data_IF_267933995938
#
_entry.id   IF_267933995938
#
_cell.length_a   1.000
_cell.length_b   1.000
_cell.length_c   1.000
_cell.angle_alpha   90.00
_cell.angle_beta   90.00
_cell.angle_gamma   90.00
#
_symmetry.space_group_name_H-M   'P 1'
#
loop_
_entity.id
_entity.type
_entity.pdbx_description
1 polymer ?
#
# COMPACT_ATOMS: atom_id res chain seq x y z
N UNK A 1 -21.32 60.15 -12.77
CA UNK A 1 -20.09 59.01 -12.34
C UNK A 1 -20.59 58.19 -11.07
N UNK A 2 -21.61 57.31 -10.92
CA UNK A 2 -22.54 56.98 -10.43
C UNK A 2 -21.48 55.54 -9.42
N UNK A 3 -20.69 56.15 -8.36
CA UNK A 3 -20.08 55.09 -7.64
C UNK A 3 -20.71 53.88 -7.06
N UNK A 4 -20.57 52.89 -7.48
CA UNK A 4 -21.68 51.74 -7.28
C UNK A 4 -20.44 50.89 -6.23
N UNK A 5 -20.70 50.74 -4.63
CA UNK A 5 -19.98 50.40 -3.62
C UNK A 5 -20.04 48.69 -4.18
N UNK A 6 -19.08 48.16 -4.16
CA UNK A 6 -18.78 46.57 -4.29
C UNK A 6 -18.79 46.31 -2.45
N UNK A 7 -19.78 46.07 -2.17
CA UNK A 7 -20.03 44.95 -1.25
C UNK A 7 -19.64 43.33 -1.19
N UNK A 8 -18.61 43.41 -1.11
CA UNK A 8 -18.14 41.52 -1.30
C UNK A 8 -18.95 41.40 -0.05
N UNK A 9 -20.03 40.25 -0.24
CA UNK A 9 -20.77 39.88 1.36
C UNK A 9 -19.30 38.69 1.96
N UNK A 10 -19.73 39.70 3.16
CA UNK A 10 -18.87 38.60 3.77
C UNK A 10 -19.76 37.46 4.50
N UNK A 11 -19.53 35.99 3.79
CA UNK A 11 -20.37 35.03 4.34
C UNK A 11 -20.38 34.42 5.97
N UNK A 12 -20.73 34.51 6.72
CA UNK A 12 -20.63 33.94 8.05
C UNK A 12 -20.16 32.82 8.27
N UNK A 13 -18.91 31.81 8.44
CA UNK A 13 -18.91 30.62 8.57
C UNK A 13 -19.33 29.96 9.68
N UNK A 14 -19.83 29.69 10.30
CA UNK A 14 -20.23 28.93 11.68
C UNK A 14 -19.21 27.45 11.57
N UNK A 15 -17.93 27.75 12.23
CA UNK A 15 -17.04 26.42 12.39
C UNK A 15 -17.38 25.61 13.61
N UNK A 16 -18.19 24.60 14.08
CA UNK A 16 -18.15 23.96 15.33
C UNK A 16 -17.06 22.77 15.32
N UNK A 17 -16.34 23.38 16.12
CA UNK A 17 -15.11 22.72 16.89
C UNK A 17 -15.71 21.77 17.88
N UNK A 18 -14.90 20.63 18.31
CA UNK A 18 -15.45 19.45 18.99
C UNK A 18 -14.18 19.05 19.82
N UNK A 19 -13.63 19.76 21.07
CA UNK A 19 -12.37 18.96 21.36
C UNK A 19 -12.56 17.76 22.26
N UNK A 20 -11.87 16.91 21.69
CA UNK A 20 -12.01 15.73 22.79
C UNK A 20 -10.78 15.77 23.49
N UNK A 21 -10.56 16.23 24.20
CA UNK A 21 -9.54 16.19 25.50
C UNK A 21 -9.46 15.15 26.17
N UNK A 22 -8.86 14.19 25.81
CA UNK A 22 -8.71 13.02 26.76
C UNK A 22 -7.69 13.53 28.08
N UNK A 23 -8.04 13.00 29.07
CA UNK A 23 -7.08 13.28 30.13
C UNK A 23 -5.75 12.64 30.19
N UNK A 24 -5.39 12.27 29.16
CA UNK A 24 -4.35 11.77 28.63
C UNK A 24 -2.99 12.37 28.34
N UNK A 25 -1.73 12.31 28.45
CA UNK A 25 -0.48 12.56 27.93
C UNK A 25 -0.65 12.70 26.31
N UNK A 26 -0.32 13.96 25.74
CA UNK A 26 0.34 14.55 24.58
C UNK A 26 0.50 13.18 23.51
N UNK A 27 0.54 11.88 24.02
CA UNK A 27 1.60 10.60 23.63
C UNK A 27 0.35 10.40 23.22
N UNK A 28 -0.27 10.04 23.62
CA UNK A 28 -2.32 9.11 23.52
C UNK A 28 -3.03 9.57 22.74
N UNK A 29 -2.59 10.91 22.20
CA UNK A 29 -3.97 11.42 21.13
C UNK A 29 -3.50 10.90 19.90
N UNK A 30 -4.20 10.27 19.15
CA UNK A 30 -4.13 9.50 17.79
C UNK A 30 -4.44 11.25 17.02
N UNK A 31 -3.59 11.34 16.21
CA UNK A 31 -3.57 12.75 15.55
C UNK A 31 -5.19 11.89 14.24
N UNK A 32 -5.85 12.74 14.37
CA UNK A 32 -7.04 11.79 13.14
C UNK A 32 -6.48 12.56 12.01
N UNK A 33 -6.83 11.04 10.70
CA UNK A 33 -5.89 11.83 9.82
C UNK A 33 -6.70 12.46 9.10
N UNK A 34 -8.20 13.41 9.04
CA UNK A 34 -7.90 14.34 8.26
C UNK A 34 -9.71 14.98 8.20
N UNK A 35 -10.38 15.56 8.05
CA UNK A 35 -11.98 15.56 7.98
C UNK A 35 -12.21 16.42 6.39
N UNK A 36 -12.16 16.17 5.58
CA UNK A 36 -12.89 14.86 5.25
C UNK A 36 -12.10 14.13 4.75
N UNK A 37 -11.02 13.82 4.57
CA UNK A 37 -10.26 12.75 3.54
C UNK A 37 -8.69 12.69 4.60
N UNK A 38 -8.18 11.94 4.19
CA UNK A 38 -7.33 11.38 4.84
C UNK A 38 -5.62 12.65 4.41
N UNK A 39 -5.03 12.93 5.26
CA UNK A 39 -3.90 13.67 5.32
C UNK A 39 -2.72 13.21 4.97
N UNK A 40 -1.50 13.25 4.11
CA UNK A 40 -0.33 12.82 4.30
C UNK A 40 0.62 12.63 5.46
N UNK A 41 1.21 11.47 5.36
CA UNK A 41 1.89 11.29 6.95
C UNK A 41 1.26 10.72 8.19
N UNK A 42 -0.35 11.23 8.02
CA UNK A 42 -0.86 10.85 9.17
C UNK A 42 -0.90 9.25 9.56
N UNK A 43 -1.93 8.71 10.35
CA UNK A 43 -1.89 7.27 10.75
C UNK A 43 -2.93 6.99 9.89
N UNK A 44 -2.88 5.15 9.57
CA UNK A 44 -4.38 4.76 9.05
C UNK A 44 -4.94 4.21 10.32
N UNK A 45 -6.16 4.91 10.17
CA UNK A 45 -7.24 4.68 11.27
C UNK A 45 -8.21 3.31 10.93
N UNK A 46 -7.94 2.24 12.02
CA UNK A 46 -8.83 0.92 11.62
C UNK A 46 -9.67 0.59 13.23
N UNK A 47 -9.99 -0.22 13.08
CA UNK A 47 -10.81 -0.91 14.20
C UNK A 47 -10.87 -2.58 14.45
N UNK A 48 -10.75 -3.40 15.30
CA UNK A 48 -10.87 -4.65 15.24
C UNK A 48 -11.97 -5.34 15.82
N UNK A 49 -12.62 -4.06 15.95
CA UNK A 49 -14.12 -4.40 16.65
C UNK A 49 -14.93 -5.44 15.56
N UNK A 50 -16.05 -6.17 16.15
CA UNK A 50 -17.00 -6.93 14.83
C UNK A 50 -18.15 -6.14 14.65
N UNK A 51 -18.47 -4.81 15.23
CA UNK A 51 -19.54 -3.87 14.76
C UNK A 51 -19.08 -2.58 15.85
N UNK A 52 -19.58 -1.96 15.85
CA UNK A 52 -19.89 -0.71 16.75
C UNK A 52 -19.02 0.58 15.98
N UNK A 53 -17.85 0.23 15.13
CA UNK A 53 -17.13 0.50 14.99
C UNK A 53 -16.62 1.88 15.36
N UNK A 54 -17.38 2.80 15.10
CA UNK A 54 -17.09 3.81 15.25
C UNK A 54 -17.50 4.42 16.75
N UNK A 55 -18.20 3.95 17.37
CA UNK A 55 -18.66 3.96 18.77
C UNK A 55 -17.16 3.15 19.75
N UNK A 56 -16.81 2.30 19.26
CA UNK A 56 -15.31 1.51 19.97
C UNK A 56 -14.30 2.25 19.55
N UNK A 57 -13.94 2.72 18.73
CA UNK A 57 -13.00 3.83 18.32
C UNK A 57 -13.02 5.21 19.45
N UNK A 58 -13.69 5.78 19.44
CA UNK A 58 -13.97 6.72 20.13
C UNK A 58 -13.78 6.67 22.06
N UNK A 59 -14.58 5.20 21.90
CA UNK A 59 -14.61 4.71 23.46
C UNK A 59 -13.53 4.09 23.68
N UNK A 60 -13.27 3.87 25.25
CA UNK A 60 -11.91 3.11 25.87
C UNK A 60 -11.91 1.94 26.03
N UNK A 61 -12.76 1.43 24.76
CA UNK A 61 -12.56 -0.15 25.31
C UNK A 61 -11.27 -0.78 25.01
N UNK A 62 -10.03 -1.51 25.40
CA UNK A 62 -9.37 -2.20 26.08
C UNK A 62 -9.51 -3.09 25.05
N UNK A 63 -8.16 -3.47 24.55
CA UNK A 63 -7.99 -4.33 23.39
C UNK A 63 -8.20 -4.07 21.61
N UNK A 64 -8.91 -3.05 21.81
CA UNK A 64 -8.88 -2.77 19.91
C UNK A 64 -8.25 -1.46 19.24
N UNK A 65 -7.48 -2.00 18.35
CA UNK A 65 -6.53 -1.67 17.66
C UNK A 65 -7.10 -0.21 16.66
N UNK A 66 -7.12 0.90 17.21
CA UNK A 66 -7.29 2.32 16.62
C UNK A 66 -6.33 2.78 15.43
N UNK A 67 -5.19 2.19 14.95
CA UNK A 67 -4.00 2.43 14.59
C UNK A 67 -3.47 1.34 13.65
N UNK A 68 -3.32 1.51 12.38
CA UNK A 68 -2.36 0.33 11.37
C UNK A 68 -1.27 0.49 11.90
N UNK A 69 -0.31 -0.52 12.82
CA UNK A 69 0.96 -0.57 13.11
C UNK A 69 1.55 -2.01 12.93
N UNK A 70 2.76 -2.06 12.74
CA UNK A 70 3.68 -2.85 12.51
C UNK A 70 5.11 -2.96 13.35
N UNK A 71 5.44 -3.90 13.67
CA UNK A 71 6.85 -4.01 14.27
C UNK A 71 8.09 -2.81 13.99
N UNK A 72 8.28 -2.12 15.12
CA UNK A 72 9.82 -1.48 14.85
C UNK A 72 11.02 -2.08 14.86
N UNK A 73 12.11 -1.20 14.20
CA UNK A 73 13.26 -2.13 14.05
C UNK A 73 14.38 -1.53 15.05
N UNK A 74 14.16 -2.24 16.60
CA UNK A 74 15.33 -1.75 17.40
C UNK A 74 16.38 -2.70 17.59
N UNK A 75 17.59 -2.19 17.33
CA UNK A 75 18.90 -2.44 17.02
C UNK A 75 19.25 -4.00 16.56
N UNK A 76 18.34 -3.75 15.47
CA UNK A 76 18.22 -4.70 14.31
C UNK A 76 17.11 -5.86 14.27
N UNK A 77 15.88 -5.82 15.73
CA UNK A 77 15.31 -6.75 16.05
C UNK A 77 14.02 -6.31 16.14
N UNK A 78 13.00 -7.42 15.70
CA UNK A 78 11.50 -6.85 15.55
C UNK A 78 11.54 -6.57 16.85
N UNK A 79 10.43 -5.51 17.07
CA UNK A 79 9.89 -5.27 18.67
C UNK A 79 8.35 -4.59 18.07
N UNK A 80 7.45 -5.49 18.82
CA UNK A 80 5.95 -4.46 18.36
C UNK A 80 5.65 -4.91 20.19
N UNK A 81 5.34 -3.45 20.86
CA UNK A 81 4.61 -3.64 22.24
C UNK A 81 4.02 -2.52 22.45
N UNK A 82 3.13 -2.34 23.35
CA UNK A 82 2.05 -0.90 23.39
C UNK A 82 2.76 0.31 23.54
N UNK A 83 4.24 0.80 23.83
CA UNK A 83 4.78 1.24 23.52
C UNK A 83 5.92 1.86 22.50
N UNK A 84 6.44 0.12 21.69
CA UNK A 84 7.24 0.01 20.90
C UNK A 84 6.60 -0.18 19.43
N UNK A 85 5.95 0.42 18.51
CA UNK A 85 5.56 0.25 17.54
C UNK A 85 6.07 1.14 16.29
N UNK A 86 5.52 0.80 15.15
CA UNK A 86 5.80 1.84 13.75
C UNK A 86 4.16 1.92 13.55
N UNK A 87 3.60 2.68 12.63
CA UNK A 87 2.42 3.35 12.17
C UNK A 87 2.62 3.51 11.06
N UNK A 88 1.81 2.73 10.44
CA UNK A 88 1.74 2.96 8.88
C UNK A 88 0.46 4.39 8.41
N UNK A 89 1.75 5.07 7.88
CA UNK A 89 1.66 6.30 7.52
C UNK A 89 0.94 6.51 6.17
N UNK A 90 -0.49 7.35 5.92
CA UNK A 90 -0.97 7.44 4.66
C UNK A 90 0.14 8.12 3.83
N UNK A 91 0.20 7.71 2.24
CA UNK A 91 0.88 7.80 1.30
C UNK A 91 2.29 8.19 1.41
N UNK A 92 3.13 7.03 2.32
CA UNK A 92 4.07 7.03 2.48
C UNK A 92 4.36 5.40 1.87
N UNK A 93 4.76 5.56 0.66
CA UNK A 93 5.98 4.07 0.65
C UNK A 93 7.03 3.80 1.28
N UNK A 94 7.07 2.50 1.87
CA UNK A 94 8.10 2.21 2.92
C UNK A 94 8.14 0.33 2.57
N UNK A 95 9.87 0.47 2.84
CA UNK A 95 10.05 -0.68 3.54
C UNK A 95 11.01 -1.09 4.84
N UNK A 96 10.56 -1.57 5.56
CA UNK A 96 11.48 -1.97 6.30
C UNK A 96 11.75 -3.55 6.81
N UNK A 97 12.66 -3.67 7.40
CA UNK A 97 13.05 -5.54 7.82
C UNK A 97 13.65 -5.34 8.70
N UNK A 98 13.22 -5.88 9.55
CA UNK A 98 13.89 -6.19 11.29
C UNK A 98 14.18 -7.99 11.32
N UNK A 99 15.02 -8.45 12.14
CA UNK A 99 15.20 -9.78 12.56
C UNK A 99 14.26 -10.13 13.76
N UNK A 100 13.12 -11.35 12.92
CA UNK A 100 12.83 -12.18 13.96
C UNK A 100 13.41 -12.51 14.46
N UNK A 101 13.56 -12.92 15.97
CA UNK A 101 14.08 -14.11 17.13
C UNK A 101 13.06 -14.58 17.83
N UNK A 102 13.45 -16.13 17.80
CA UNK A 102 12.61 -17.04 18.47
C UNK A 102 12.90 -17.23 20.12
N UNK A 103 12.60 -16.75 21.07
CA UNK A 103 12.83 -16.72 22.10
C UNK A 103 12.41 -17.87 22.57
N UNK A 104 11.39 -18.47 22.16
CA UNK A 104 11.00 -19.89 23.39
C UNK A 104 11.45 -20.74 23.30
N UNK A 105 11.06 -21.80 23.95
CA UNK A 105 11.84 -23.29 23.75
C UNK A 105 10.70 -23.64 22.33
N UNK A 106 11.41 -24.67 21.70
CA UNK A 106 10.91 -25.40 20.37
C UNK A 106 10.48 -26.79 21.62
N UNK A 107 9.19 -27.55 20.99
CA UNK A 107 9.05 -28.55 20.74
C UNK A 107 10.33 -29.63 19.43
N UNK A 108 10.68 -30.14 19.76
CA UNK A 108 11.39 -30.78 18.87
C UNK A 108 10.58 -32.47 18.68
N UNK A 109 9.80 -32.18 19.00
CA UNK A 109 8.87 -33.85 18.66
C UNK A 109 8.10 -33.69 17.28
N UNK A 110 7.69 -32.10 16.62
CA UNK A 110 6.64 -32.18 15.64
C UNK A 110 7.27 -30.72 14.52
N UNK A 111 8.18 -31.15 13.87
CA UNK A 111 8.53 -29.93 12.78
C UNK A 111 7.59 -29.16 12.19
N UNK A 112 6.82 -29.78 11.28
CA UNK A 112 5.43 -28.99 11.38
C UNK A 112 4.81 -28.13 12.44
N UNK A 113 4.19 -28.67 13.58
CA UNK A 113 3.55 -27.77 14.71
C UNK A 113 4.72 -26.88 15.37
N UNK A 114 5.86 -26.74 15.09
CA UNK A 114 6.63 -25.73 15.44
C UNK A 114 6.96 -24.55 14.62
N UNK A 115 6.44 -25.27 12.87
CA UNK A 115 6.52 -23.83 12.12
C UNK A 115 5.51 -23.29 11.58
N UNK A 116 4.49 -23.61 12.27
CA UNK A 116 2.86 -23.05 12.53
C UNK A 116 3.52 -22.75 13.55
N UNK A 117 3.68 -22.85 14.76
CA UNK A 117 3.52 -21.93 16.18
C UNK A 117 4.84 -20.83 15.58
N UNK A 118 5.68 -20.80 15.02
CA UNK A 118 6.41 -19.78 14.35
C UNK A 118 5.86 -18.74 13.65
N UNK A 119 4.99 -19.30 12.59
CA UNK A 119 4.48 -18.52 11.98
C UNK A 119 3.31 -17.55 12.98
N UNK A 120 2.47 -18.36 13.56
CA UNK A 120 1.21 -17.48 14.68
C UNK A 120 2.20 -16.71 15.24
N UNK A 121 3.72 -16.90 15.61
CA UNK A 121 4.22 -16.05 16.15
C UNK A 121 4.73 -14.39 15.47
N UNK A 122 4.80 -15.00 14.59
CA UNK A 122 5.49 -13.45 13.26
C UNK A 122 4.20 -13.11 12.94
N UNK A 123 2.94 -13.77 12.74
CA UNK A 123 1.64 -13.23 12.32
C UNK A 123 1.05 -12.43 13.67
N UNK A 124 1.57 -12.51 14.86
CA UNK A 124 1.07 -12.15 16.45
C UNK A 124 1.68 -10.93 16.04
N UNK A 125 3.57 -11.06 15.87
CA UNK A 125 4.05 -9.72 15.94
C UNK A 125 3.55 -8.56 15.11
N UNK A 126 2.84 -8.69 13.62
CA UNK A 126 2.70 -7.68 13.23
C UNK A 126 1.20 -7.51 13.31
N UNK A 127 0.59 -7.86 14.39
CA UNK A 127 -0.78 -7.32 15.13
C UNK A 127 -1.97 -7.73 14.02
N UNK A 128 -1.72 -8.94 13.12
CA UNK A 128 -2.56 -9.42 12.52
C UNK A 128 -3.34 -10.67 12.78
N UNK A 129 -3.87 -10.51 14.14
CA UNK A 129 -4.35 -11.75 15.22
C UNK A 129 -6.31 -11.50 14.68
N UNK A 130 -6.62 -10.36 14.75
CA UNK A 130 -7.80 -10.51 14.16
C UNK A 130 -8.27 -9.63 13.00
N UNK A 131 -9.53 -9.60 12.61
CA UNK A 131 -10.13 -8.92 11.77
C UNK A 131 -10.13 -7.26 11.88
N UNK A 132 -9.70 -6.74 10.68
CA UNK A 132 -9.26 -5.48 10.56
C UNK A 132 -10.32 -4.80 9.49
N UNK A 133 -10.70 -3.61 10.34
CA UNK A 133 -11.31 -2.64 9.35
C UNK A 133 -10.80 -0.73 9.06
N UNK A 134 -10.79 -0.52 8.22
CA UNK A 134 -10.56 0.90 7.95
C UNK A 134 -11.76 1.38 7.78
N UNK A 135 -11.59 3.19 7.97
CA UNK A 135 -12.07 3.78 8.10
C UNK A 135 -11.81 5.18 6.81
N UNK A 136 -12.47 5.04 5.72
CA UNK A 136 -12.38 5.83 4.49
C UNK A 136 -11.80 6.67 4.31
N UNK A 137 -12.37 7.44 5.66
CA UNK A 137 -11.79 9.11 5.53
C UNK A 137 -10.53 9.58 6.43
N UNK A 138 -10.24 8.87 7.33
CA UNK A 138 -9.58 9.07 7.91
C UNK A 138 -10.08 10.18 9.88
N UNK A 139 -11.34 9.97 9.73
CA UNK A 139 -11.76 10.51 10.82
C UNK A 139 -13.21 9.25 10.97
N UNK A 140 -13.47 8.57 11.73
CA UNK A 140 -15.06 7.54 11.80
C UNK A 140 -16.38 8.33 12.66
N UNK A 141 -15.62 10.12 13.08
CA UNK A 141 -17.07 10.59 13.69
C UNK A 141 -18.25 10.55 13.45
N UNK A 142 -18.81 10.48 11.66
CA UNK A 142 -19.70 10.44 10.93
C UNK A 142 -19.60 9.16 9.83
N UNK A 143 -18.88 8.30 10.14
CA UNK A 143 -19.23 6.95 9.59
C UNK A 143 -20.06 6.06 10.35
N UNK A 144 -20.99 5.22 9.53
CA UNK A 144 -21.97 3.59 10.07
C UNK A 144 -21.14 2.62 9.77
N UNK A 145 -21.06 1.76 10.66
CA UNK A 145 -20.46 0.42 10.53
C UNK A 145 -20.54 -0.21 9.06
N UNK A 146 -21.25 0.12 8.19
CA UNK A 146 -21.56 -0.37 7.04
C UNK A 146 -20.29 0.17 5.73
N UNK A 147 -20.10 1.42 6.25
CA UNK A 147 -19.34 2.39 5.52
C UNK A 147 -17.47 2.37 5.97
N UNK A 148 -17.45 1.29 6.91
CA UNK A 148 -16.13 0.91 7.17
C UNK A 148 -15.75 -0.31 6.23
N UNK A 149 -14.42 0.03 5.73
CA UNK A 149 -14.06 -1.00 4.83
C UNK A 149 -13.27 -2.51 5.64
N UNK A 150 -13.57 -3.91 5.07
CA UNK A 150 -12.98 -4.59 5.51
C UNK A 150 -10.98 -4.96 4.97
N UNK A 151 -10.06 -4.93 5.54
CA UNK A 151 -8.98 -5.58 5.28
C UNK A 151 -9.40 -6.62 5.19
N UNK A 152 -8.64 -6.99 3.42
CA UNK A 152 -8.23 -8.25 3.44
C UNK A 152 -6.94 -8.87 3.67
N UNK A 153 -6.90 -9.59 4.59
CA UNK A 153 -5.60 -10.46 5.00
C UNK A 153 -5.49 -11.59 4.50
N UNK A 154 -4.34 -11.79 3.98
CA UNK A 154 -3.70 -13.07 3.02
C UNK A 154 -4.31 -14.40 4.29
N UNK A 155 -4.54 -15.29 3.00
CA UNK A 155 -4.69 -16.59 3.67
C UNK A 155 -3.54 -17.08 4.22
N UNK A 156 -3.89 -18.42 5.22
CA UNK A 156 -2.76 -18.77 6.05
C UNK A 156 -2.48 -20.21 4.85
N UNK A 157 -1.26 -20.21 4.55
CA UNK A 157 -0.50 -21.34 3.77
C UNK A 157 -0.40 -22.39 4.55
N UNK A 158 -0.42 -23.37 3.75
CA UNK A 158 -0.35 -25.24 4.42
C UNK A 158 1.79 -24.92 5.02
N UNK A 159 1.92 -24.95 5.75
CA UNK A 159 2.96 -24.89 6.78
C UNK A 159 3.69 -25.93 7.21
N UNK A 160 4.54 -26.86 6.59
CA UNK A 160 5.66 -28.04 6.91
C UNK A 160 6.74 -27.67 7.36
N UNK A 161 6.90 -28.70 8.02
CA UNK A 161 8.02 -28.65 8.80
C UNK A 161 8.65 -30.31 9.26
N UNK A 162 10.33 -29.63 8.89
CA UNK A 162 11.28 -30.76 8.95
C UNK A 162 12.44 -30.90 10.06
N UNK A 163 12.61 -31.56 10.74
CA UNK A 163 14.10 -31.51 11.60
C UNK A 163 14.98 -32.48 11.18
N UNK A 164 16.24 -31.95 10.90
CA UNK A 164 17.41 -32.29 10.57
C UNK A 164 18.01 -32.49 11.86
N UNK A 165 17.75 -33.61 12.00
CA UNK A 165 18.99 -34.58 13.30
C UNK A 165 20.59 -34.58 13.50
N UNK A 166 20.66 -34.86 12.21
CA UNK A 166 22.07 -34.27 12.05
C UNK A 166 22.53 -32.81 12.37
N UNK A 167 21.97 -31.66 12.21
CA UNK A 167 22.51 -30.55 12.18
C UNK A 167 21.73 -29.82 12.73
N UNK A 168 20.73 -30.27 13.67
CA UNK A 168 20.17 -29.48 14.91
C UNK A 168 19.34 -27.71 14.06
N UNK A 169 18.83 -28.41 12.53
CA UNK A 169 18.19 -27.74 11.86
C UNK A 169 16.76 -27.82 11.92
N UNK A 170 16.29 -26.95 12.12
CA UNK A 170 14.26 -27.02 11.62
C UNK A 170 14.49 -26.40 10.00
N UNK A 171 13.81 -26.72 9.44
CA UNK A 171 13.33 -26.45 7.99
C UNK A 171 11.89 -26.19 8.08
N UNK A 172 11.52 -25.07 7.66
CA UNK A 172 10.27 -24.46 7.60
C UNK A 172 9.65 -23.99 6.22
N UNK A 173 8.76 -24.73 5.59
CA UNK A 173 8.35 -24.50 4.31
C UNK A 173 7.25 -23.90 3.69
N UNK A 174 7.13 -22.82 3.21
CA UNK A 174 5.88 -21.75 3.45
C UNK A 174 5.38 -20.61 4.37
N UNK A 175 6.80 -20.21 4.95
CA UNK A 175 6.70 -19.67 5.80
C UNK A 175 6.55 -18.20 5.59
N UNK A 176 5.90 -17.24 5.74
CA UNK A 176 5.42 -16.00 5.50
C UNK A 176 6.38 -15.19 6.22
N UNK A 177 7.29 -14.67 5.42
CA UNK A 177 8.40 -13.54 5.94
C UNK A 177 8.13 -12.11 5.60
N UNK A 178 7.48 -12.36 5.00
CA UNK A 178 7.32 -10.47 4.16
C UNK A 178 5.79 -10.39 4.51
N UNK A 179 5.12 -9.24 4.52
CA UNK A 179 3.97 -8.44 4.58
C UNK A 179 3.68 -7.40 3.94
N UNK A 180 3.20 -7.51 3.40
CA UNK A 180 3.16 -6.34 2.49
C UNK A 180 1.60 -5.54 2.48
N UNK A 181 1.43 -4.36 2.78
CA UNK A 181 0.14 -3.00 2.75
C UNK A 181 -0.16 -2.48 1.47
N UNK A 182 -1.13 -3.39 0.89
CA UNK A 182 -0.88 -1.79 -0.40
C UNK A 182 -2.74 -1.78 -0.42
N UNK A 183 -2.78 -0.23 -0.40
CA UNK A 183 -3.47 0.93 -0.11
C UNK A 183 -3.89 1.35 -1.34
N UNK A 184 -5.29 1.30 -1.70
CA UNK A 184 -5.60 2.10 -2.99
C UNK A 184 -6.21 3.37 -2.88
N UNK A 185 -6.33 4.19 -3.40
CA UNK A 185 -6.89 5.50 -3.05
C UNK A 185 -7.15 6.19 -3.77
N UNK A 186 -8.11 7.44 -3.49
CA UNK A 186 -8.80 8.21 -4.41
C UNK A 186 -8.94 9.48 -4.20
N UNK A 187 -8.31 10.38 -5.09
CA UNK A 187 -8.49 12.18 -4.59
C UNK A 187 -10.07 12.57 -5.46
N UNK A 188 -10.48 12.86 -4.53
CA UNK A 188 -11.52 13.36 -4.83
C UNK A 188 -11.26 14.75 -4.91
N UNK A 189 -11.88 15.70 -5.87
CA UNK A 189 -11.73 17.01 -6.49
C UNK A 189 -12.89 17.83 -6.73
N UNK A 190 -13.74 17.47 -5.84
CA UNK A 190 -15.43 17.70 -6.96
C UNK A 190 -15.21 19.16 -6.00
N UNK A 191 -14.77 19.45 -4.63
CA UNK A 191 -15.53 20.65 -4.05
C UNK A 191 -14.09 21.65 -3.95
N UNK A 192 -13.41 22.01 -4.39
CA UNK A 192 -11.90 22.32 -4.30
C UNK A 192 -10.41 22.17 -3.16
N UNK A 193 -11.36 21.20 -2.12
CA UNK A 193 -10.67 20.35 -1.51
C UNK A 193 -10.29 18.96 -1.90
N UNK A 194 -9.15 18.79 -2.15
CA UNK A 194 -8.77 17.29 -2.27
C UNK A 194 -8.85 16.36 -1.04
N UNK A 195 -9.52 15.16 -1.04
CA UNK A 195 -10.04 14.57 -0.32
C UNK A 195 -9.70 12.98 -0.66
N UNK A 196 -8.66 12.81 -0.07
CA UNK A 196 -8.11 11.57 0.17
C UNK A 196 -8.79 10.59 0.36
N UNK A 197 -9.69 9.53 -0.05
CA UNK A 197 -10.17 8.81 0.54
C UNK A 197 -9.43 6.88 -0.09
N UNK A 198 -9.47 6.23 1.05
CA UNK A 198 -9.28 4.32 0.95
C UNK A 198 -9.91 4.08 0.27
N UNK A 199 -10.46 3.61 -0.50
CA UNK A 199 -11.10 2.55 -1.46
C UNK A 199 -10.99 1.12 -0.65
N UNK A 200 -9.73 0.57 -1.15
CA UNK A 200 -9.42 -0.54 -1.04
C UNK A 200 -8.12 -0.62 0.31
N UNK A 201 -7.92 -1.94 0.40
CA UNK A 201 -7.00 -2.22 1.54
C UNK A 201 -6.63 -3.21 1.50
N UNK A 202 -5.59 -4.36 1.09
CA UNK A 202 -5.26 -5.84 0.86
C UNK A 202 -3.44 -5.80 2.01
N UNK A 203 -3.98 -6.87 2.97
CA UNK A 203 -2.35 -7.56 3.25
C UNK A 203 -1.92 -8.49 3.17
N UNK A 204 -0.69 -8.54 1.78
CA UNK A 204 -0.34 -9.75 1.19
C UNK A 204 0.29 -10.31 2.16
N UNK A 205 0.32 -11.91 2.24
CA UNK A 205 1.80 -12.67 2.86
C UNK A 205 2.78 -12.85 1.66
N UNK A 206 4.43 -13.14 1.48
CA UNK A 206 4.86 -13.71 0.65
C UNK A 206 5.56 -14.63 1.75
N UNK A 207 5.47 -16.14 0.69
CA UNK A 207 5.91 -16.96 1.46
C UNK A 207 7.36 -17.62 1.67
N UNK A 208 8.41 -18.03 1.91
CA UNK A 208 9.20 -18.65 1.61
C UNK A 208 9.74 -19.67 2.55
N UNK A 209 10.82 -20.63 2.42
CA UNK A 209 11.66 -21.37 2.98
C UNK A 209 12.64 -20.84 4.26
N UNK A 210 12.47 -20.97 4.90
CA UNK A 210 13.47 -20.86 5.91
C UNK A 210 14.00 -21.83 6.51
N UNK A 211 15.47 -22.05 7.03
CA UNK A 211 16.41 -23.09 7.86
C UNK A 211 16.47 -22.12 9.36
N UNK A 212 15.99 -22.65 10.27
CA UNK A 212 16.42 -22.32 11.67
C UNK A 212 16.74 -23.08 12.23
N UNK A 213 18.41 -22.63 12.63
CA UNK A 213 19.50 -23.04 13.42
C UNK A 213 18.42 -23.19 15.26
N UNK A 214 18.54 -24.52 15.58
CA UNK A 214 18.32 -24.23 17.34
C UNK A 214 19.09 -23.49 18.34
N UNK A 215 20.24 -23.09 18.17
CA UNK A 215 20.94 -22.57 18.94
C UNK A 215 20.84 -20.81 18.53
N UNK A 216 20.48 -20.58 17.40
CA UNK A 216 20.04 -19.26 16.86
C UNK A 216 18.83 -19.07 16.21
N UNK A 217 17.60 -19.20 16.51
CA UNK A 217 16.97 -19.31 15.63
C UNK A 217 15.89 -17.91 15.09
N UNK A 218 16.64 -17.20 13.98
CA UNK A 218 16.22 -15.96 13.56
C UNK A 218 15.84 -16.32 12.42
N UNK A 219 14.91 -14.95 12.05
CA UNK A 219 14.83 -14.70 10.77
C UNK A 219 14.42 -13.40 9.96
N UNK A 220 15.06 -12.68 8.92
CA UNK A 220 14.80 -11.87 8.93
C UNK A 220 13.25 -11.80 7.73
N UNK A 221 12.41 -10.11 8.39
CA UNK A 221 10.83 -10.22 8.39
C UNK A 221 11.33 -8.87 7.67
N UNK A 222 10.14 -8.95 6.52
CA UNK A 222 10.28 -7.75 5.60
C UNK A 222 8.69 -7.22 5.92
N UNK A 223 8.98 -6.08 5.59
CA UNK A 223 7.38 -4.68 5.97
C UNK A 223 7.46 -4.31 4.49
N UNK A 224 6.67 -3.78 3.71
CA UNK A 224 6.16 -3.10 2.78
C UNK A 224 4.82 -2.42 2.90
N UNK A 225 5.01 -1.03 2.83
CA UNK A 225 3.60 -0.15 2.70
C UNK A 225 3.44 0.39 1.02
N UNK A 226 2.47 0.26 0.75
CA UNK A 226 2.45 0.81 -1.27
C UNK A 226 0.95 1.41 -0.96
N UNK A 227 0.89 2.69 -1.51
CA UNK A 227 -0.08 3.39 -1.79
C UNK A 227 -0.04 4.05 -3.07
N UNK A 228 -1.47 3.45 -3.87
CA UNK A 228 -1.81 3.61 -4.80
C UNK A 228 -2.95 4.42 -5.17
N UNK A 229 -2.15 5.56 -6.12
CA UNK A 229 -3.33 6.44 -6.32
C UNK A 229 -4.09 5.89 -7.74
N UNK A 230 -5.54 6.05 -7.61
CA UNK A 230 -6.81 5.14 -8.37
C UNK A 230 -7.15 6.42 -9.27
N UNK A 231 -7.51 7.73 -9.09
CA UNK A 231 -7.73 8.78 -8.89
C UNK A 231 -6.88 8.91 -10.30
N UNK A 232 -5.76 8.62 -10.79
CA UNK A 232 -5.26 8.94 -12.45
C UNK A 232 -5.44 8.00 -13.10
N UNK A 233 -6.47 8.82 -14.09
CA UNK A 233 -6.82 8.04 -15.72
C UNK A 233 -5.52 7.68 -16.29
N UNK A 234 -5.60 6.34 -16.21
CA UNK A 234 -4.56 6.01 -17.07
C UNK A 234 -4.23 6.81 -18.59
N UNK A 235 -3.23 7.15 -18.57
CA UNK A 235 -2.70 7.84 -19.83
C UNK A 235 -3.32 7.15 -21.19
N UNK A 236 -4.16 7.39 -21.79
CA UNK A 236 -4.75 7.07 -22.87
C UNK A 236 -3.37 7.05 -23.77
N UNK A 237 -2.47 6.70 -24.04
CA UNK A 237 -1.46 6.57 -24.89
C UNK A 237 -2.43 7.09 -26.53
N UNK A 238 -2.31 8.13 -27.13
CA UNK A 238 -3.38 8.53 -28.04
C UNK A 238 -2.97 7.36 -29.42
N UNK A 239 -3.25 6.35 -29.91
CA UNK A 239 -3.00 5.55 -30.52
C UNK A 239 -1.93 6.56 -31.28
N UNK A 240 -0.93 5.43 -31.82
CA UNK A 240 -0.17 6.05 -33.16
C UNK A 240 -0.88 6.75 -34.16
N UNK A 241 -0.37 7.97 -34.73
CA UNK A 241 -0.63 8.63 -35.51
C UNK A 241 -1.17 8.16 -36.74
N UNK A 242 -2.01 7.80 -36.91
CA UNK A 242 -2.39 7.53 -38.64
C UNK A 242 -2.33 8.28 -39.63
N UNK A 243 -1.11 8.66 -40.37
CA UNK A 243 -0.49 9.34 -41.91
C UNK A 243 -1.57 8.58 -42.58
N UNK A 244 -2.90 9.06 -42.60
CA UNK A 244 -3.32 8.89 -44.01
C UNK A 244 -3.59 10.13 -45.50
N UNK A 245 -1.98 9.10 -46.00
CA UNK A 245 -1.56 9.55 -46.96
C UNK A 245 -2.69 9.21 -48.37
N UNK A 246 -3.28 9.97 -48.49
CA UNK A 246 -3.91 10.14 -50.35
C UNK A 246 -2.59 10.29 -51.10
N UNK A 247 -2.29 9.19 -51.43
CA UNK A 247 -0.78 9.05 -52.63
C UNK A 247 -1.96 9.10 -53.73
N UNK A 248 -1.39 10.60 -54.89
CA UNK A 248 -2.48 10.71 -56.26
C UNK A 248 -2.02 9.18 -56.92
N UNK A 249 -2.63 8.75 -57.70
CA UNK A 249 -2.84 7.49 -58.76
C UNK A 249 -1.36 7.22 -59.79
N UNK A 250 -0.97 8.23 -59.55
CA UNK A 250 0.33 8.13 -60.42
C UNK A 250 1.63 8.61 -59.39
N UNK A 251 1.37 8.12 -58.42
CA UNK A 251 2.67 8.25 -57.48
C UNK A 251 3.60 7.26 -57.82
N UNK A 252 3.52 5.72 -58.27
CA UNK A 252 3.79 4.10 -58.67
C UNK A 252 4.01 4.07 -59.94
N UNK A 253 3.18 4.84 -60.94
CA UNK A 253 3.45 4.79 -62.32
C UNK A 253 4.65 6.38 -62.73
N UNK A 254 5.67 5.65 -63.29
CA UNK A 254 6.03 6.73 -63.97
C UNK A 254 5.58 6.50 -65.53
N UNK A 255 4.64 7.73 -65.77
CA UNK A 255 4.27 8.27 -67.18
C UNK A 255 4.93 7.38 -68.25
N UNK A 256 4.37 6.35 -68.35
CA UNK A 256 5.23 5.96 -69.97
C UNK A 256 5.16 6.57 -71.19
N UNK A 257 5.84 7.63 -71.26
CA UNK A 257 6.29 8.56 -72.27
C UNK A 257 7.18 9.32 -72.32
N UNK A 258 8.39 8.55 -73.32
CA UNK A 258 9.53 9.12 -74.03
C UNK A 258 10.63 9.43 -73.15
N UNK A 259 11.81 8.79 -73.54
CA UNK A 259 13.19 9.17 -73.46
C UNK A 259 13.70 10.62 -72.78
N UNK A 260 14.26 10.30 -71.51
CA UNK A 260 15.49 10.83 -71.30
C UNK A 260 16.25 9.96 -70.86
N UNK A 261 17.69 10.10 -71.35
CA UNK A 261 18.83 9.50 -71.01
C UNK A 261 19.55 9.88 -69.75
N UNK A 262 19.99 8.53 -69.56
CA UNK A 262 21.35 9.12 -68.31
C UNK A 262 20.97 9.22 -66.83
N UNK A 263 21.35 8.29 -65.96
CA UNK A 263 22.10 8.92 -64.46
C UNK A 263 21.28 8.89 -63.33
N UNK A 264 22.27 8.75 -62.00
CA UNK A 264 21.62 8.84 -60.71
C UNK A 264 20.32 8.83 -60.28
N UNK A 265 19.73 7.25 -60.06
CA UNK A 265 19.41 8.10 -58.62
C UNK A 265 19.23 6.08 -58.06
N UNK A 266 20.15 5.78 -57.30
CA UNK A 266 19.84 4.11 -56.72
C UNK A 266 20.29 4.98 -55.45
N UNK A 267 19.82 5.82 -54.45
CA UNK A 267 20.12 6.30 -53.33
C UNK A 267 19.48 6.88 -52.32
N UNK A 268 18.11 6.16 -52.20
CA UNK A 268 16.89 6.47 -51.34
C UNK A 268 16.16 5.28 -50.55
N UNK A 269 16.64 4.18 -51.00
CA UNK A 269 16.39 2.92 -50.45
C UNK A 269 17.15 2.57 -49.30
N UNK A 270 18.54 2.69 -49.09
CA UNK A 270 19.14 2.53 -47.82
C UNK A 270 19.04 3.08 -46.29
N UNK A 271 18.70 4.05 -46.50
CA UNK A 271 18.35 5.27 -45.23
C UNK A 271 16.99 4.73 -44.46
N UNK A 272 16.21 3.79 -44.51
CA UNK A 272 15.18 3.43 -44.11
C UNK A 272 14.91 2.21 -43.34
N UNK A 273 16.43 1.05 -43.37
CA UNK A 273 16.51 0.50 -42.90
C UNK A 273 18.22 0.41 -41.90
N UNK A 274 18.00 0.96 -40.86
CA UNK A 274 18.76 0.93 -39.87
C UNK A 274 18.21 1.04 -38.36
N UNK A 275 17.69 -0.08 -37.41
CA UNK A 275 17.75 0.67 -36.23
C UNK A 275 18.81 0.76 -35.72
N UNK A 276 18.84 1.85 -34.89
CA UNK A 276 20.14 2.53 -33.87
C UNK A 276 19.87 1.82 -32.45
N UNK A 277 20.54 0.44 -31.94
CA UNK A 277 20.36 0.02 -30.79
C UNK A 277 21.62 1.44 -29.85
N UNK A 278 21.27 1.55 -28.96
CA UNK A 278 21.88 2.10 -28.22
C UNK A 278 21.47 1.47 -26.78
N UNK A 279 22.48 1.37 -25.86
CA UNK A 279 22.84 1.04 -24.46
C UNK A 279 21.86 1.37 -23.00
#
# INVERSE_FOLDING_TARGET
MEQVPMRIPFIPQTIKVKFYLSNESADRIIKLSGNPGYNWNLPIIVSSAEGNHTFHFFNRSEGIQKILKYPDNKKGRCVLSNITYKVVQFGENKRNTCRFELKQKIDLNNGTRTCEFIQNLIISLFGLNSTLFVSPYGNPQHLNDKDWIPIKIFDKTHIYGVFKKKSSQLICYNLITRIAYTVSYAVNSVNAKAENKILHINIEGTAQNVTFDLEDATTPLTIDTNFIDTSRRLFQYAGPPHLNLYLPKSFFLPSNGNRIRNEMCLTLILLLLNPLIES
#
